data_IF_487990150267
#
_entry.id   IF_487990150267
#
_cell.length_a   1.000
_cell.length_b   1.000
_cell.length_c   1.000
_cell.angle_alpha   90.00
_cell.angle_beta   90.00
_cell.angle_gamma   90.00
#
_symmetry.space_group_name_H-M   'P 1'
#
loop_
_entity.id
_entity.type
_entity.pdbx_description
1 polymer ?
#
# COMPACT_ATOMS: atom_id res chain seq x y z
N UNK A 1 -2.16 -11.03 13.69
CA UNK A 1 -3.30 -11.75 13.23
C UNK A 1 -3.33 -11.04 11.93
N UNK A 2 -3.37 -10.79 10.65
CA UNK A 2 -3.37 -10.33 9.57
C UNK A 2 -5.15 -10.26 9.35
N UNK A 3 -5.99 -9.78 9.49
CA UNK A 3 -7.58 -9.04 9.53
C UNK A 3 -8.04 -9.42 7.97
N UNK A 4 -8.15 -10.15 7.73
CA UNK A 4 -8.61 -10.56 5.80
C UNK A 4 -9.66 -9.47 5.69
N UNK A 5 -9.67 -8.38 4.90
CA UNK A 5 -10.57 -7.40 4.44
C UNK A 5 -11.55 -8.27 3.60
N UNK A 6 -13.13 -8.05 4.51
CA UNK A 6 -13.75 -9.00 3.40
C UNK A 6 -14.25 -8.02 2.47
N UNK A 7 -14.32 -8.62 1.40
CA UNK A 7 -14.91 -7.94 -0.31
C UNK A 7 -16.50 -8.45 -0.40
N UNK A 8 -16.95 -8.85 0.92
CA UNK A 8 -18.67 -8.89 0.97
C UNK A 8 -19.14 -8.37 2.41
N UNK A 9 -18.68 -7.22 2.96
CA UNK A 9 -18.46 -6.68 4.31
C UNK A 9 -20.05 -6.91 5.33
N UNK A 10 -20.57 -7.25 6.42
CA UNK A 10 -21.63 -7.69 6.44
C UNK A 10 -21.75 -6.39 7.85
N UNK A 11 -21.06 -5.92 8.71
CA UNK A 11 -20.63 -5.59 10.09
C UNK A 11 -20.21 -3.64 9.27
N UNK A 12 -20.52 -3.18 10.63
CA UNK A 12 -20.41 -1.86 10.36
C UNK A 12 -18.63 -1.72 10.50
N UNK A 13 -18.26 -2.62 10.98
CA UNK A 13 -16.21 -2.74 11.17
C UNK A 13 -15.65 -3.54 9.56
N UNK A 14 -16.72 -4.31 9.02
CA UNK A 14 -16.34 -4.63 7.84
C UNK A 14 -15.79 -3.80 6.78
N UNK A 15 -17.66 -3.03 6.57
CA UNK A 15 -17.32 -1.88 5.76
C UNK A 15 -16.53 -0.55 5.77
N UNK A 16 -16.14 -0.38 7.14
CA UNK A 16 -14.97 0.46 7.42
C UNK A 16 -14.06 0.26 6.81
N UNK A 17 -13.43 -1.18 7.40
CA UNK A 17 -12.16 -2.01 6.81
C UNK A 17 -12.23 -1.99 5.30
N UNK A 18 -13.56 -2.55 4.54
CA UNK A 18 -13.37 -2.15 2.49
C UNK A 18 -12.97 -1.19 2.52
N UNK A 19 -14.10 0.09 3.29
CA UNK A 19 -13.73 1.31 2.91
C UNK A 19 -12.04 1.83 2.58
N UNK A 20 -11.46 1.63 3.77
CA UNK A 20 -10.33 1.87 4.11
C UNK A 20 -9.21 1.17 3.01
N UNK A 21 -9.98 0.14 3.05
CA UNK A 21 -8.72 -0.79 1.94
C UNK A 21 -8.89 0.27 0.44
N UNK A 22 -10.05 0.08 0.08
CA UNK A 22 -10.18 0.65 -0.86
C UNK A 22 -10.17 1.92 -1.38
N UNK A 23 -9.76 2.88 -0.41
CA UNK A 23 -9.21 4.56 -0.08
C UNK A 23 -7.74 4.41 -0.38
N UNK A 24 -6.78 3.66 0.47
CA UNK A 24 -5.93 3.76 0.87
C UNK A 24 -5.33 2.90 -0.65
N UNK A 25 -5.88 2.15 -1.44
CA UNK A 25 -5.33 1.39 -2.67
C UNK A 25 -5.52 2.58 -3.78
N UNK A 26 -6.56 2.99 -3.58
CA UNK A 26 -6.49 4.02 -4.58
C UNK A 26 -6.35 5.23 -4.77
N UNK A 27 -5.76 5.93 -3.70
CA UNK A 27 -4.82 6.77 -3.48
C UNK A 27 -3.61 6.61 -3.78
N UNK A 28 -2.88 5.50 -3.88
CA UNK A 28 -1.57 4.93 -4.26
C UNK A 28 -1.33 4.42 -5.73
N UNK A 29 -2.31 4.64 -6.23
CA UNK A 29 -2.24 4.06 -7.74
C UNK A 29 -1.28 5.10 -8.52
N UNK A 30 -0.24 4.77 -9.29
CA UNK A 30 0.77 6.08 -10.13
C UNK A 30 -0.45 7.08 -10.73
N UNK A 31 -1.54 6.58 -11.31
CA UNK A 31 -2.12 7.71 -11.94
C UNK A 31 -2.87 9.02 -11.21
N UNK A 32 -2.56 8.76 -9.99
CA UNK A 32 -3.46 9.69 -9.25
C UNK A 32 -2.27 10.20 -7.72
N UNK A 33 -1.06 9.51 -7.87
CA UNK A 33 0.04 10.17 -7.21
C UNK A 33 0.91 11.66 -7.70
N UNK A 34 0.65 12.07 -8.97
CA UNK A 34 0.91 13.40 -9.63
C UNK A 34 -0.11 14.51 -8.78
N UNK A 35 -1.53 13.68 -9.17
CA UNK A 35 -2.80 15.12 -8.48
C UNK A 35 -2.72 14.94 -7.33
N UNK A 36 -2.10 14.54 -6.61
CA UNK A 36 -2.09 14.35 -5.23
C UNK A 36 -0.86 15.58 -4.59
N UNK A 37 -0.03 15.41 -5.71
CA UNK A 37 0.89 16.65 -5.35
C UNK A 37 0.31 17.65 -5.21
N UNK A 38 -0.53 18.51 -6.59
CA UNK A 38 -0.89 19.63 -6.89
C UNK A 38 -1.93 20.20 -5.10
N UNK A 39 -1.71 20.66 -4.34
CA UNK A 39 -2.23 21.01 -2.82
C UNK A 39 -3.53 21.67 -3.62
N UNK A 40 -4.19 22.50 -4.40
CA UNK A 40 -5.05 22.79 -4.94
C UNK A 40 -6.07 21.88 -5.24
N UNK A 41 -5.94 20.45 -5.62
CA UNK A 41 -6.34 20.00 -6.13
C UNK A 41 -6.53 18.64 -5.32
N UNK A 42 -5.69 18.85 -4.32
CA UNK A 42 -5.29 17.20 -3.20
C UNK A 42 -6.64 17.16 -2.64
N UNK A 43 -7.05 18.08 -1.53
CA UNK A 43 -8.48 18.16 -1.09
C UNK A 43 -9.78 17.51 -2.23
N UNK A 44 -9.99 18.15 -2.54
CA UNK A 44 -10.89 18.16 -4.27
C UNK A 44 -11.13 16.18 -4.25
N UNK A 45 -9.70 16.03 -4.61
CA UNK A 45 -9.26 14.29 -4.78
C UNK A 45 -9.97 13.76 -3.71
N UNK A 46 -9.04 14.11 -2.33
CA UNK A 46 -9.24 13.13 -1.51
C UNK A 46 -10.62 12.94 -0.77
N UNK A 47 -11.99 14.01 -0.93
CA UNK A 47 -13.17 14.16 -0.71
C UNK A 47 -13.76 12.99 -1.63
N UNK A 48 -13.11 13.11 -2.80
CA UNK A 48 -13.96 12.34 -4.56
C UNK A 48 -13.86 10.97 -3.96
N UNK A 49 -12.50 10.42 -3.71
CA UNK A 49 -11.94 9.15 -3.45
C UNK A 49 -12.80 9.22 -2.46
N UNK A 50 -12.72 9.51 -1.16
CA UNK A 50 -13.11 8.99 0.06
C UNK A 50 -15.07 9.06 0.06
N UNK A 51 -15.54 9.76 -0.77
CA UNK A 51 -16.98 9.83 -0.62
C UNK A 51 -17.12 8.07 -1.55
N UNK A 52 -16.16 7.93 -2.79
CA UNK A 52 -16.18 6.88 -3.45
C UNK A 52 -15.83 5.72 -2.93
N UNK A 53 -15.13 5.84 -2.29
CA UNK A 53 -14.51 4.03 -1.30
C UNK A 53 -15.97 3.69 -0.28
N UNK A 54 -16.33 5.13 0.37
CA UNK A 54 -17.06 4.83 1.57
C UNK A 54 -18.58 3.98 0.84
N UNK A 55 -19.37 4.71 -0.50
CA UNK A 55 -20.04 4.23 -1.20
C UNK A 55 -20.13 2.86 -1.93
N UNK A 56 -18.81 2.17 -2.17
CA UNK A 56 -18.73 1.13 -2.94
C UNK A 56 -18.49 0.14 -1.90
N UNK A 57 -17.92 0.06 -0.57
CA UNK A 57 -17.94 -0.13 0.65
C UNK A 57 -19.60 -0.90 1.28
N UNK A 58 -20.30 0.38 1.66
CA UNK A 58 -21.65 0.06 1.61
C UNK A 58 -22.47 -1.03 0.73
N UNK A 59 -22.52 -0.42 -0.63
CA UNK A 59 -22.85 -1.29 -1.75
C UNK A 59 -22.49 -2.80 -1.74
N UNK A 60 -21.18 -2.93 -1.28
CA UNK A 60 -21.05 -4.69 -1.17
C UNK A 60 -21.56 -4.88 0.24
N UNK A 61 -21.88 -4.08 1.23
CA UNK A 61 -22.66 -4.66 1.96
C UNK A 61 -24.37 -4.81 1.69
N UNK A 62 -24.80 -4.40 0.64
CA UNK A 62 -25.99 -4.23 0.16
C UNK A 62 -26.85 -3.78 0.73
N UNK A 63 -26.68 -2.54 0.80
CA UNK A 63 -27.23 -1.39 1.48
C UNK A 63 -28.23 -0.35 0.50
N UNK A 64 -29.02 -0.27 0.09
CA UNK A 64 -29.65 0.96 -0.47
C UNK A 64 -29.00 1.60 -1.02
N UNK A 65 -28.98 2.73 -2.57
CA UNK A 65 -28.31 3.92 -2.73
C UNK A 65 -28.88 4.86 -1.84
N UNK A 66 -29.97 5.25 -1.37
CA UNK A 66 -30.99 6.20 -0.59
C UNK A 66 -30.35 6.35 0.63
N UNK A 67 -29.98 4.64 1.78
CA UNK A 67 -29.62 4.75 2.51
C UNK A 67 -27.95 5.64 2.73
N UNK A 68 -27.09 4.66 1.52
CA UNK A 68 -25.84 5.00 1.34
C UNK A 68 -25.72 6.92 1.00
N UNK A 69 -26.47 7.36 0.55
CA UNK A 69 -27.17 8.07 -0.05
C UNK A 69 -26.77 9.73 1.87
N UNK A 70 -27.73 8.93 2.20
CA UNK A 70 -28.32 9.36 3.62
C UNK A 70 -26.87 9.44 4.23
N UNK A 71 -26.31 8.48 4.52
CA UNK A 71 -25.54 8.39 5.71
C UNK A 71 -24.00 8.91 5.47
N UNK A 72 -23.86 9.18 3.34
CA UNK A 72 -22.98 10.36 3.64
C UNK A 72 -23.08 11.68 3.33
N UNK A 73 -24.25 11.83 3.58
CA UNK A 73 -24.12 13.31 3.21
C UNK A 73 -24.51 13.65 1.65
N UNK A 74 -24.68 13.09 0.86
CA UNK A 74 -24.42 13.35 -0.62
C UNK A 74 -25.72 12.97 -1.41
N UNK A 75 -26.02 13.22 -2.70
CA UNK A 75 -27.32 13.18 -3.18
C UNK A 75 -27.04 11.74 -3.72
N UNK A 76 -28.60 10.63 -4.30
CA UNK A 76 -28.04 9.69 -4.51
C UNK A 76 -27.91 9.63 -6.09
N UNK A 77 -28.27 10.79 -6.56
CA UNK A 77 -27.25 11.15 -7.93
C UNK A 77 -25.64 11.10 -7.97
N UNK A 78 -25.04 11.35 -6.80
CA UNK A 78 -23.34 11.77 -6.58
C UNK A 78 -23.46 10.19 -6.59
N UNK A 79 -24.22 9.69 -5.67
CA UNK A 79 -23.71 8.11 -5.21
C UNK A 79 -23.37 7.33 -6.33
N UNK A 80 -24.53 7.14 -7.27
CA UNK A 80 -25.08 6.27 -8.36
C UNK A 80 -23.77 6.77 -9.57
N UNK A 81 -23.26 7.81 -9.65
CA UNK A 81 -22.23 8.46 -10.54
C UNK A 81 -21.08 7.91 -9.92
N UNK A 82 -21.09 7.86 -8.73
CA UNK A 82 -19.34 7.09 -7.82
C UNK A 82 -19.69 5.32 -8.38
N UNK A 83 -20.88 4.94 -8.06
CA UNK A 83 -20.94 3.59 -7.76
C UNK A 83 -21.30 2.78 -9.41
N UNK A 84 -21.53 3.90 -10.39
CA UNK A 84 -21.13 3.44 -12.05
C UNK A 84 -20.01 3.77 -12.46
N UNK A 85 -18.70 4.45 -11.52
CA UNK A 85 -17.85 5.03 -12.72
C UNK A 85 -17.76 6.09 -13.53
N UNK A 86 -18.64 6.92 -13.66
CA UNK A 86 -18.42 7.76 -14.50
C UNK A 86 -17.99 9.12 -13.70
N UNK A 87 -17.83 9.03 -12.64
CA UNK A 87 -16.75 10.08 -11.95
C UNK A 87 -15.75 9.46 -11.89
N UNK A 88 -14.30 10.38 -12.03
CA UNK A 88 -12.80 9.90 -12.31
C UNK A 88 -12.67 8.85 -10.81
N UNK A 89 -13.16 9.36 -9.81
CA UNK A 89 -12.50 8.33 -8.61
C UNK A 89 -13.62 7.22 -8.12
N UNK A 90 -14.24 7.30 -8.61
CA UNK A 90 -15.47 6.11 -8.91
C UNK A 90 -15.02 5.71 -10.29
N UNK A 91 -14.28 5.28 -10.73
CA UNK A 91 -13.75 4.56 -11.69
C UNK A 91 -12.55 4.10 -11.15
N UNK A 92 -11.44 5.03 -10.67
CA UNK A 92 -10.35 4.14 -9.50
C UNK A 92 -10.74 3.22 -8.40
N UNK A 93 -11.72 3.72 -7.78
CA UNK A 93 -12.23 2.53 -6.49
C UNK A 93 -12.95 1.57 -7.45
N UNK A 94 -13.61 1.42 -8.37
CA UNK A 94 -13.89 0.13 -8.87
C UNK A 94 -12.75 -0.74 -9.42
N UNK A 95 -11.89 0.01 -9.98
CA UNK A 95 -10.50 -0.56 -10.58
C UNK A 95 -9.86 -1.31 -9.43
N UNK A 96 -9.63 -0.56 -8.39
CA UNK A 96 -8.83 -0.88 -7.40
C UNK A 96 -9.66 -2.22 -6.66
N UNK A 97 -11.15 -2.02 -6.73
CA UNK A 97 -11.89 -3.55 -5.83
C UNK A 97 -11.56 -4.78 -7.10
N UNK A 98 -11.57 -4.10 -8.23
CA UNK A 98 -11.14 -5.58 -9.37
C UNK A 98 -9.94 -6.27 -8.70
N UNK A 99 -8.96 -5.40 -8.42
CA UNK A 99 -7.56 -6.01 -8.47
C UNK A 99 -7.93 -6.77 -7.20
N UNK A 100 -8.40 -6.12 -5.88
CA UNK A 100 -8.34 -7.12 -4.93
C UNK A 100 -9.66 -8.30 -4.95
N UNK A 101 -10.61 -8.56 -5.80
CA UNK A 101 -11.33 -9.78 -5.84
C UNK A 101 -9.97 -10.52 -7.15
N UNK A 102 -9.28 -10.53 -7.71
CA UNK A 102 -8.33 -11.09 -8.23
C UNK A 102 -6.99 -11.41 -7.49
N UNK A 103 -6.78 -10.76 -6.70
CA UNK A 103 -5.23 -10.93 -6.57
C UNK A 103 -5.44 -10.43 -4.44
N UNK A 104 -6.47 -10.78 -4.05
CA UNK A 104 -6.52 -10.23 -2.93
C UNK A 104 -6.41 -9.00 -2.04
N UNK A 105 -6.58 -8.52 -0.75
CA UNK A 105 -6.02 -7.36 -0.52
C UNK A 105 -5.00 -6.95 -0.24
N UNK A 106 -4.21 -6.68 -1.32
CA UNK A 106 -2.72 -5.86 -1.47
C UNK A 106 -2.99 -4.47 -1.47
N UNK A 107 -2.42 -4.14 -0.33
CA UNK A 107 -1.89 -2.98 -0.11
C UNK A 107 -0.71 -2.20 -0.51
N UNK A 108 0.20 -2.15 -1.34
CA UNK A 108 1.35 -1.41 -1.63
C UNK A 108 1.50 0.00 -1.42
N UNK A 109 1.98 -0.30 -0.59
CA UNK A 109 2.69 1.73 0.38
C UNK A 109 3.57 1.67 -0.25
N UNK A 110 3.57 2.71 -1.17
CA UNK A 110 4.68 3.59 -1.47
C UNK A 110 5.44 4.12 0.00
N UNK A 111 5.98 2.81 0.81
CA UNK A 111 6.38 3.38 1.82
C UNK A 111 8.19 3.81 1.02
N UNK A 112 8.91 5.05 1.35
CA UNK A 112 10.23 5.49 1.29
C UNK A 112 10.98 4.77 2.00
N UNK A 113 10.46 3.91 2.94
CA UNK A 113 11.41 2.71 3.68
C UNK A 113 11.45 1.67 2.38
N UNK A 114 10.86 1.14 1.84
CA UNK A 114 11.17 0.21 0.70
C UNK A 114 12.45 0.12 0.05
N UNK A 115 12.71 1.44 -0.69
CA UNK A 115 13.81 2.08 -1.09
C UNK A 115 15.20 1.73 -0.19
N UNK A 116 15.00 2.16 0.81
CA UNK A 116 16.24 2.55 1.84
C UNK A 116 15.93 1.19 2.94
N UNK A 117 15.69 0.09 2.89
CA UNK A 117 15.34 -0.93 3.10
C UNK A 117 16.57 -2.05 2.19
N UNK A 118 15.91 -1.84 1.05
CA UNK A 118 17.06 -2.68 -0.27
C UNK A 118 18.57 -1.79 -0.44
N UNK A 119 18.38 -0.92 -0.15
CA UNK A 119 19.69 0.10 -0.31
C UNK A 119 20.17 -0.39 1.36
N UNK A 120 19.85 -0.43 2.32
CA UNK A 120 20.49 -0.70 3.65
C UNK A 120 21.08 -2.45 3.49
N UNK A 121 20.30 -3.20 2.69
CA UNK A 121 20.40 -5.16 2.90
C UNK A 121 21.57 -4.71 1.65
N UNK A 122 21.66 -4.11 0.96
CA UNK A 122 22.70 -4.67 -0.39
C UNK A 122 24.37 -3.69 0.77
N UNK A 123 24.16 -2.54 1.64
CA UNK A 123 25.05 -2.22 2.21
C UNK A 123 25.68 -3.22 2.71
N UNK A 124 24.77 -3.45 3.66
CA UNK A 124 24.89 -5.24 4.81
C UNK A 124 25.38 -5.90 4.33
N UNK A 125 25.65 -6.39 3.11
CA UNK A 125 25.80 -7.37 2.20
C UNK A 125 27.07 -7.46 2.08
N UNK A 126 27.49 -6.33 1.49
CA UNK A 126 28.86 -5.60 0.85
C UNK A 126 30.09 -5.74 2.32
N UNK A 127 29.73 -4.99 3.71
CA UNK A 127 29.80 -5.28 4.75
C UNK A 127 30.74 -6.21 5.10
N UNK A 128 29.90 -7.55 4.69
CA UNK A 128 29.54 -8.90 5.52
C UNK A 128 30.79 -9.69 4.68
N UNK A 129 30.66 -9.22 3.16
CA UNK A 129 31.79 -9.64 2.26
C UNK A 129 33.02 -9.10 2.70
N UNK A 130 33.37 -7.95 2.99
CA UNK A 130 34.50 -7.00 3.60
C UNK A 130 34.90 -8.04 4.74
N UNK A 131 34.29 -8.09 5.81
CA UNK A 131 34.41 -8.94 6.98
C UNK A 131 34.89 -10.04 7.05
N UNK A 132 34.38 -11.10 6.05
CA UNK A 132 34.78 -12.16 5.39
C UNK A 132 36.33 -12.19 4.69
N UNK A 133 36.84 -11.12 4.18
CA UNK A 133 37.99 -11.23 3.24
C UNK A 133 38.96 -10.54 4.24
N UNK A 134 38.91 -10.06 5.31
CA UNK A 134 39.80 -9.39 6.40
C UNK A 134 39.84 -10.17 7.29
N UNK A 135 39.21 -11.08 7.83
CA UNK A 135 39.16 -12.08 8.35
C UNK A 135 39.54 -13.31 7.71
N UNK A 136 39.72 -13.58 6.56
CA UNK A 136 40.53 -14.48 5.83
C UNK A 136 42.25 -13.89 5.71
N UNK A 137 42.20 -12.80 5.30
CA UNK A 137 43.47 -12.00 5.56
C UNK A 137 44.58 -12.14 6.78
N UNK A 138 43.84 -11.80 7.94
CA UNK A 138 43.95 -11.91 9.12
C UNK A 138 44.49 -13.24 9.72
N UNK A 139 43.38 -14.08 9.27
CA UNK A 139 44.25 -15.54 9.94
C UNK A 139 45.19 -16.23 8.84
N UNK A 140 45.66 -15.27 7.39
CA UNK A 140 46.69 -15.96 6.54
C UNK A 140 47.92 -15.53 7.31
N UNK A 141 47.72 -14.14 7.62
CA UNK A 141 48.65 -13.44 8.26
C UNK A 141 49.09 -14.06 9.25
N UNK A 142 48.41 -14.07 10.29
CA UNK A 142 48.67 -15.55 11.42
C UNK A 142 49.41 -16.32 11.33
N UNK A 143 48.72 -16.96 10.35
CA UNK A 143 49.79 -18.18 9.87
C UNK A 143 51.08 -18.20 9.40
N UNK A 144 51.21 -17.17 8.43
CA UNK A 144 52.43 -16.55 8.12
C UNK A 144 53.68 -16.32 9.15
N UNK A 145 53.12 -15.21 10.24
CA UNK A 145 53.81 -15.02 11.16
C UNK A 145 54.54 -16.58 12.50
N UNK A 146 53.10 -17.44 12.32
CA UNK A 146 53.60 -18.30 13.17
C UNK A 146 55.00 -18.94 12.67
N UNK A 147 54.56 -19.62 11.46
CA UNK A 147 55.53 -20.16 10.06
C UNK A 147 57.09 -19.47 10.27
N UNK A 148 57.36 -17.92 10.96
CA UNK A 148 58.20 -17.67 10.77
C UNK A 148 58.80 -17.61 12.51
N UNK A 149 57.80 -17.91 12.87
CA UNK A 149 58.88 -17.64 14.31
C UNK A 149 59.13 -19.06 14.72
N UNK A 150 58.59 -20.20 14.63
CA UNK A 150 58.75 -21.55 14.42
C UNK A 150 60.44 -21.81 13.52
N UNK A 151 60.62 -20.74 13.07
CA UNK A 151 61.83 -21.10 11.75
C UNK A 151 63.15 -20.12 12.63
N UNK A 152 63.15 -19.46 13.73
CA UNK A 152 63.67 -18.46 14.04
C UNK A 152 64.36 -19.83 15.61
#
# INVERSE_FOLDING_TARGET
MSSEVSLSPVGRREIHQLEYALLVGALFRPEIAEALRNPTERLTWLDALAVAAAALARQKAKMPVSQIAEELGRTEATIRNHLSGKTEAGRLVLKTYEEFTKHGVKIDLPLHEGKRIEELENRLSEAKRGLEQVLAKVRELESTLQSIAEKL
#
